data_IF_048386270674
#
_entry.id   IF_048386270674
#
_cell.length_a   1.000
_cell.length_b   1.000
_cell.length_c   1.000
_cell.angle_alpha   90.00
_cell.angle_beta   90.00
_cell.angle_gamma   90.00
#
_symmetry.space_group_name_H-M   'P 1'
#
loop_
_entity.id
_entity.type
_entity.pdbx_description
1 polymer ?
#
# COMPACT_ATOMS: atom_id res chain seq x y z
N UNK A 1 6.41 8.63 -32.68
CA UNK A 1 6.65 9.79 -32.03
C UNK A 1 8.14 9.94 -32.14
N UNK A 2 8.39 10.40 -33.37
CA UNK A 2 9.78 11.08 -33.29
C UNK A 2 10.33 11.61 -32.60
N UNK A 3 11.73 11.02 -31.22
CA UNK A 3 11.99 12.01 -30.11
C UNK A 3 12.73 12.97 -30.97
N UNK A 4 12.95 14.26 -30.53
CA UNK A 4 14.09 14.82 -30.68
C UNK A 4 14.86 15.07 -29.19
N UNK A 5 16.08 14.38 -29.67
CA UNK A 5 16.77 14.15 -27.87
C UNK A 5 17.14 15.79 -27.51
N UNK A 6 17.34 16.90 -28.30
CA UNK A 6 17.72 18.45 -27.57
C UNK A 6 16.90 19.42 -27.99
N UNK A 7 15.69 18.47 -27.48
CA UNK A 7 14.40 19.87 -27.43
C UNK A 7 14.45 20.33 -26.01
N UNK A 8 13.78 21.36 -25.69
CA UNK A 8 13.35 22.02 -24.70
C UNK A 8 12.20 21.48 -24.42
N UNK A 9 12.14 20.88 -22.98
CA UNK A 9 11.63 19.20 -22.51
C UNK A 9 10.13 20.22 -22.47
N UNK A 10 9.43 20.88 -22.92
CA UNK A 10 8.09 21.16 -22.64
C UNK A 10 7.31 20.39 -21.43
N UNK A 11 6.69 20.79 -20.33
CA UNK A 11 5.76 19.88 -19.32
C UNK A 11 4.37 20.11 -20.71
N UNK A 12 4.14 18.73 -20.43
CA UNK A 12 3.29 17.92 -21.68
C UNK A 12 2.33 17.52 -20.87
N UNK A 13 1.48 18.92 -20.25
CA UNK A 13 0.41 19.31 -19.06
C UNK A 13 -1.25 18.85 -20.08
N UNK A 14 -2.38 18.30 -19.23
CA UNK A 14 -3.30 17.60 -20.30
C UNK A 14 -4.13 19.46 -20.70
N UNK A 15 -3.73 20.20 -20.60
CA UNK A 15 -4.06 21.51 -20.40
C UNK A 15 -3.05 22.11 -21.58
N UNK A 16 -1.91 21.67 -22.20
CA UNK A 16 -1.25 22.08 -23.24
C UNK A 16 -0.97 21.29 -24.61
N UNK A 17 -1.76 19.68 -24.08
CA UNK A 17 -2.40 18.76 -25.20
C UNK A 17 -3.51 19.28 -25.71
N UNK A 18 -4.30 19.88 -24.50
CA UNK A 18 -5.51 20.54 -25.24
C UNK A 18 -5.76 21.82 -26.36
N UNK A 19 -4.77 22.75 -25.88
CA UNK A 19 -4.21 24.01 -26.53
C UNK A 19 -3.75 23.97 -27.92
N UNK A 20 -3.23 22.57 -28.00
CA UNK A 20 -2.84 22.54 -29.27
C UNK A 20 -3.27 22.04 -30.23
N UNK A 21 -4.25 20.99 -29.44
CA UNK A 21 -5.26 20.50 -30.22
C UNK A 21 -6.29 21.45 -30.94
N UNK A 22 -6.24 22.68 -29.81
CA UNK A 22 -7.54 23.59 -30.57
C UNK A 22 -6.65 24.41 -31.49
N UNK A 23 -5.56 25.03 -31.10
CA UNK A 23 -4.77 25.70 -32.31
C UNK A 23 -4.82 24.97 -34.21
N UNK A 24 -4.46 23.58 -33.68
CA UNK A 24 -3.80 22.74 -34.63
C UNK A 24 -5.20 22.71 -35.35
N UNK A 25 -6.09 22.52 -34.82
CA UNK A 25 -7.67 22.06 -35.88
C UNK A 25 -7.90 23.96 -36.54
N UNK A 26 -8.01 24.76 -35.54
CA UNK A 26 -8.45 26.24 -35.85
C UNK A 26 -7.45 26.44 -37.32
N UNK A 27 -6.37 26.59 -37.44
CA UNK A 27 -5.35 26.69 -38.48
C UNK A 27 -5.16 25.71 -39.68
N UNK A 28 -6.05 24.15 -39.05
CA UNK A 28 -6.38 23.43 -40.50
C UNK A 28 -7.75 23.61 -40.73
N UNK A 29 -8.16 24.42 -40.15
CA UNK A 29 -10.05 24.44 -40.63
C UNK A 29 -10.59 23.19 -40.00
N UNK A 30 -10.35 22.62 -39.29
CA UNK A 30 -10.61 21.67 -38.80
C UNK A 30 -12.02 21.35 -37.67
N UNK A 31 -13.05 20.77 -37.35
CA UNK A 31 -14.20 21.03 -36.48
C UNK A 31 -13.12 20.57 -34.82
N UNK A 32 -14.33 20.99 -34.35
CA UNK A 32 -13.67 21.07 -32.95
C UNK A 32 -14.40 20.20 -31.65
N UNK A 33 -15.28 19.56 -32.65
CA UNK A 33 -16.50 18.87 -31.79
C UNK A 33 -15.83 17.07 -31.26
N UNK A 34 -14.71 16.32 -32.07
CA UNK A 34 -14.11 15.72 -31.62
C UNK A 34 -13.60 15.96 -30.31
N UNK A 35 -12.78 17.03 -30.29
CA UNK A 35 -11.82 17.22 -29.27
C UNK A 35 -12.33 17.60 -28.08
N UNK A 36 -13.67 18.53 -28.01
CA UNK A 36 -14.87 19.00 -26.78
C UNK A 36 -15.19 17.22 -26.54
N UNK A 37 -15.66 16.96 -27.60
CA UNK A 37 -16.24 15.33 -26.91
C UNK A 37 -15.00 14.58 -26.13
N UNK A 38 -14.21 14.51 -26.46
CA UNK A 38 -13.40 13.92 -26.39
C UNK A 38 -12.37 14.34 -24.55
N UNK A 39 -12.29 15.78 -24.64
CA UNK A 39 -11.86 16.03 -23.47
C UNK A 39 -12.91 16.97 -22.29
N UNK A 40 -14.13 17.29 -22.74
CA UNK A 40 -15.12 18.07 -22.20
C UNK A 40 -16.54 17.08 -21.39
N UNK A 41 -16.60 16.69 -22.60
CA UNK A 41 -17.77 15.46 -22.34
C UNK A 41 -17.50 14.01 -21.42
N UNK A 42 -15.88 13.73 -21.85
CA UNK A 42 -15.26 12.56 -21.13
C UNK A 42 -15.12 13.16 -19.50
N UNK A 43 -15.19 14.30 -19.01
CA UNK A 43 -14.81 15.08 -17.70
C UNK A 43 -13.61 15.06 -17.69
N UNK A 44 -12.72 15.26 -18.34
CA UNK A 44 -10.75 14.79 -18.78
C UNK A 44 -10.67 16.88 -18.35
N UNK A 45 -11.23 18.08 -18.63
CA UNK A 45 -11.48 19.07 -18.95
C UNK A 45 -12.87 20.03 -18.26
N UNK A 46 -12.50 20.79 -17.75
CA UNK A 46 -13.67 21.23 -17.15
C UNK A 46 -14.24 22.19 -18.17
N UNK A 47 -15.64 21.74 -18.47
CA UNK A 47 -16.52 23.78 -19.81
C UNK A 47 -15.81 24.75 -19.36
N UNK A 48 -15.96 25.45 -18.40
CA UNK A 48 -15.11 26.40 -17.78
C UNK A 48 -13.91 26.93 -18.39
N UNK A 49 -12.81 26.31 -18.35
CA UNK A 49 -12.01 25.64 -18.76
C UNK A 49 -11.28 25.23 -20.64
N UNK A 50 -12.53 25.22 -20.98
CA UNK A 50 -12.83 25.26 -22.51
C UNK A 50 -12.74 26.26 -23.11
N UNK A 51 -14.15 26.82 -22.46
CA UNK A 51 -14.64 28.20 -22.80
C UNK A 51 -13.52 29.11 -22.82
N UNK A 52 -12.65 29.52 -21.98
CA UNK A 52 -11.41 29.95 -21.34
C UNK A 52 -10.63 29.72 -23.06
N UNK A 53 -10.43 28.95 -22.88
CA UNK A 53 -9.13 28.47 -23.96
C UNK A 53 -9.75 28.79 -25.29
N UNK A 54 -10.83 28.72 -25.70
CA UNK A 54 -11.47 28.66 -26.93
C UNK A 54 -11.42 30.35 -27.07
N UNK A 55 -11.88 31.29 -26.22
CA UNK A 55 -11.63 32.27 -26.34
C UNK A 55 -10.20 33.49 -26.90
N UNK A 56 -8.73 32.72 -26.44
CA UNK A 56 -7.87 32.97 -26.85
C UNK A 56 -6.75 31.92 -26.84
N UNK A 57 -6.84 30.90 -27.64
CA UNK A 57 -5.69 29.89 -27.69
C UNK A 57 -4.43 30.45 -27.75
N UNK A 58 -3.96 31.28 -28.71
CA UNK A 58 -3.05 31.68 -28.47
C UNK A 58 -1.93 31.72 -27.26
N UNK A 59 -2.83 33.34 -25.89
CA UNK A 59 -2.31 33.44 -25.44
C UNK A 59 -2.89 32.63 -23.57
N UNK A 60 -3.86 31.74 -23.99
CA UNK A 60 -4.09 30.96 -23.09
C UNK A 60 -3.19 30.52 -22.14
N UNK A 61 -2.70 31.13 -20.89
CA UNK A 61 -2.33 30.26 -19.71
C UNK A 61 -2.82 28.95 -19.60
N UNK A 62 -2.53 27.98 -19.06
CA UNK A 62 -2.90 26.98 -17.64
C UNK A 62 -3.43 27.78 -16.77
N UNK A 63 -5.12 27.09 -16.06
CA UNK A 63 -5.85 27.70 -15.16
C UNK A 63 -4.73 27.20 -14.21
N UNK A 64 -4.02 28.38 -13.11
CA UNK A 64 -3.21 27.93 -12.19
C UNK A 64 -3.89 26.96 -11.04
N UNK A 65 -3.53 25.81 -10.54
CA UNK A 65 -4.44 25.87 -8.98
C UNK A 65 -4.71 26.82 -8.55
N UNK A 66 -5.65 26.95 -7.48
CA UNK A 66 -5.97 28.48 -6.99
C UNK A 66 -4.86 28.77 -6.08
N UNK A 67 -3.93 29.77 -6.59
CA UNK A 67 -2.90 30.73 -5.83
C UNK A 67 -3.37 30.87 -4.91
N UNK A 68 -2.53 30.18 -4.02
CA UNK A 68 -2.31 30.91 -2.39
C UNK A 68 -1.73 31.73 -2.25
N UNK A 69 -1.73 32.84 -3.19
CA UNK A 69 -1.31 34.33 -3.26
C UNK A 69 -1.62 35.34 -3.56
N UNK A 70 -3.04 35.76 -3.08
CA UNK A 70 -3.74 37.00 -2.87
C UNK A 70 -3.77 37.29 -1.82
N UNK A 71 -3.06 38.12 -1.18
CA UNK A 71 -3.43 39.19 -0.08
C UNK A 71 -2.25 39.04 0.89
N UNK A 72 -1.51 39.80 0.84
CA UNK A 72 0.02 40.04 2.33
C UNK A 72 -1.60 40.59 3.79
N UNK A 73 -2.08 39.29 3.60
CA UNK A 73 -3.47 38.94 4.63
C UNK A 73 -2.94 37.99 5.32
N UNK A 74 -3.16 37.74 6.68
CA UNK A 74 -2.75 36.85 6.92
C UNK A 74 -3.69 35.34 6.67
N UNK A 75 -3.21 34.06 6.66
CA UNK A 75 -3.84 33.19 6.11
C UNK A 75 -5.12 32.49 6.83
N UNK A 76 -6.13 31.71 6.59
CA UNK A 76 -7.34 31.98 7.02
C UNK A 76 -6.45 31.39 8.66
N UNK A 77 -6.89 31.64 9.20
CA UNK A 77 -6.37 31.56 11.05
C UNK A 77 -7.05 30.13 10.81
N UNK A 78 -7.85 29.25 10.33
CA UNK A 78 -8.19 27.36 10.76
C UNK A 78 -7.35 26.53 10.26
N UNK A 79 -6.65 26.62 9.68
CA UNK A 79 -5.15 25.41 9.29
C UNK A 79 -4.81 25.73 10.76
N UNK A 80 -4.27 27.08 11.38
CA UNK A 80 -3.51 27.00 12.53
C UNK A 80 -3.89 26.73 13.70
N UNK A 81 -5.07 26.50 13.73
CA UNK A 81 -5.76 26.21 15.33
C UNK A 81 -6.34 24.78 14.96
N UNK A 82 -5.69 23.85 14.13
CA UNK A 82 -6.29 22.65 14.48
C UNK A 82 -5.47 21.45 15.27
N UNK A 83 -5.93 20.74 16.31
CA UNK A 83 -5.44 19.85 17.22
C UNK A 83 -5.09 18.83 16.32
N UNK A 84 -3.76 18.16 16.85
CA UNK A 84 -3.22 16.55 16.57
C UNK A 84 -5.01 16.18 16.36
N UNK A 85 -5.99 16.12 17.47
CA UNK A 85 -6.62 15.24 17.26
C UNK A 85 -7.96 15.57 16.66
N UNK A 86 -7.98 16.45 16.23
CA UNK A 86 -8.94 17.29 15.13
C UNK A 86 -8.07 17.03 13.78
N UNK A 87 -7.33 17.07 13.73
CA UNK A 87 -6.37 16.19 12.41
C UNK A 87 -6.42 15.13 12.12
N UNK A 88 -6.64 14.14 12.60
CA UNK A 88 -6.82 12.54 12.93
C UNK A 88 -8.22 12.24 12.67
N UNK A 89 -8.90 12.99 13.03
CA UNK A 89 -10.35 13.08 13.19
C UNK A 89 -11.09 12.83 11.81
N UNK A 90 -10.23 14.31 10.52
CA UNK A 90 -10.20 14.36 9.37
C UNK A 90 -9.82 13.19 8.77
N UNK A 91 -8.43 12.59 9.02
CA UNK A 91 -7.59 12.02 8.35
C UNK A 91 -9.00 10.65 8.52
N UNK A 92 -9.75 10.05 9.63
CA UNK A 92 -10.38 8.91 9.26
C UNK A 92 -11.41 9.22 8.57
N UNK A 93 -12.34 10.12 8.64
CA UNK A 93 -13.55 10.74 8.34
C UNK A 93 -13.87 11.21 6.95
N UNK A 94 -13.11 11.48 6.44
CA UNK A 94 -12.83 12.13 4.98
C UNK A 94 -12.52 10.98 4.44
N UNK A 95 -13.67 10.28 3.45
CA UNK A 95 -13.20 9.32 2.80
C UNK A 95 -11.76 9.62 1.26
N UNK A 96 -10.88 8.90 2.11
CA UNK A 96 -9.64 8.10 1.19
C UNK A 96 -9.47 6.85 0.72
N UNK A 97 -8.07 6.79 -0.08
CA UNK A 97 -7.71 5.30 -0.18
C UNK A 97 -7.36 4.61 1.20
N UNK A 98 -6.84 5.42 2.38
CA UNK A 98 -6.15 5.32 3.79
C UNK A 98 -7.25 5.29 4.79
N UNK A 99 -8.08 6.21 4.76
CA UNK A 99 -9.15 6.63 5.97
C UNK A 99 -9.33 5.14 7.21
N UNK A 100 -9.84 4.39 6.04
CA UNK A 100 -10.40 3.33 7.35
C UNK A 100 -9.08 2.84 7.54
N UNK A 101 -7.98 2.78 7.33
CA UNK A 101 -6.20 2.16 8.48
C UNK A 101 -6.18 2.93 9.16
N UNK A 102 -6.39 4.39 9.35
CA UNK A 102 -5.84 5.27 10.42
C UNK A 102 -6.07 4.74 12.01
N UNK A 103 -6.99 4.16 12.16
CA UNK A 103 -7.39 3.38 13.86
C UNK A 103 -6.31 2.17 13.93
N UNK A 104 -6.22 1.43 12.97
CA UNK A 104 -5.03 0.53 13.12
C UNK A 104 -3.26 1.01 13.10
N UNK A 105 -3.23 1.94 11.84
CA UNK A 105 -2.12 2.55 12.06
C UNK A 105 -1.66 3.26 13.50
N UNK A 106 -2.84 4.17 14.33
CA UNK A 106 -2.70 4.43 15.60
C UNK A 106 -2.63 3.62 16.88
N UNK A 107 -3.37 2.43 16.39
CA UNK A 107 -2.79 1.15 17.25
C UNK A 107 -1.64 0.61 17.33
N UNK A 108 -0.98 0.46 16.41
CA UNK A 108 0.54 -0.15 16.47
C UNK A 108 1.13 0.74 16.68
N UNK A 109 1.45 2.61 16.37
CA UNK A 109 2.12 3.53 16.67
C UNK A 109 1.80 3.55 17.89
N UNK A 110 1.17 3.82 18.85
CA UNK A 110 0.43 3.67 20.77
C UNK A 110 1.33 2.49 21.19
N UNK A 111 2.02 1.64 20.57
CA UNK A 111 2.77 0.43 21.13
C UNK A 111 4.38 0.31 20.87
N UNK A 112 4.68 1.59 19.98
CA UNK A 112 5.71 1.61 19.58
C UNK A 112 6.40 2.88 20.29
N UNK A 113 7.71 2.60 20.48
CA UNK A 113 9.17 3.19 20.92
C UNK A 113 9.73 4.63 19.79
N UNK A 114 9.90 3.89 18.73
CA UNK A 114 10.26 4.17 17.17
C UNK A 114 9.15 3.85 16.13
N UNK A 115 8.98 5.30 15.23
CA UNK A 115 8.21 4.46 13.95
C UNK A 115 9.03 5.25 13.21
N UNK A 116 9.33 4.79 11.63
CA UNK A 116 9.58 5.13 10.26
C UNK A 116 8.38 5.06 9.71
N UNK A 117 8.03 6.18 8.41
CA UNK A 117 7.15 6.46 7.47
C UNK A 117 7.79 6.94 6.68
N UNK A 118 7.51 6.03 5.45
CA UNK A 118 7.64 6.00 3.84
C UNK A 118 6.66 6.25 3.44
N UNK A 119 5.85 7.20 3.80
CA UNK A 119 4.28 7.16 3.20
C UNK A 119 3.97 8.22 1.76
N UNK A 120 2.74 8.13 1.07
CA UNK A 120 2.69 8.86 0.37
C UNK A 120 1.43 10.01 0.47
N UNK A 121 0.79 9.81 2.07
CA UNK A 121 -0.42 10.69 2.31
C UNK A 121 -0.48 11.26 3.70
N UNK A 122 0.63 12.29 3.68
CA UNK A 122 1.40 12.53 5.36
C UNK A 122 -0.02 12.86 5.70
N UNK A 123 -1.23 13.67 5.30
CA UNK A 123 -2.01 14.13 5.85
C UNK A 123 -3.13 13.10 6.31
N UNK A 124 -2.71 11.78 6.19
CA UNK A 124 -3.62 10.75 6.35
C UNK A 124 -2.38 9.73 7.49
N UNK A 125 -1.56 9.16 6.67
CA UNK A 125 -0.42 8.12 7.23
C UNK A 125 -0.06 8.72 8.57
N UNK A 126 1.04 9.57 7.97
CA UNK A 126 1.86 10.55 9.60
C UNK A 126 0.84 11.29 10.39
N UNK A 127 -0.44 11.68 10.23
CA UNK A 127 -0.91 11.82 11.10
C UNK A 127 -1.86 11.08 12.06
N UNK A 128 -2.35 9.38 11.46
CA UNK A 128 -2.70 8.28 12.05
C UNK A 128 -1.36 8.08 12.82
N UNK A 129 -0.20 8.01 12.50
CA UNK A 129 0.87 7.35 13.54
C UNK A 129 1.17 8.29 14.46
N UNK A 130 1.38 9.36 13.83
CA UNK A 130 2.14 10.43 15.17
C UNK A 130 0.37 10.68 16.45
N UNK A 131 -0.82 10.21 15.76
CA UNK A 131 -1.81 10.32 16.86
C UNK A 131 -1.70 9.24 17.53
N UNK A 132 -0.77 7.69 17.22
CA UNK A 132 -0.44 6.74 18.04
C UNK A 132 0.20 7.18 19.18
N UNK A 133 1.13 8.21 19.11
CA UNK A 133 1.69 8.81 20.31
C UNK A 133 3.12 7.76 20.17
N UNK A 134 4.03 7.51 19.67
CA UNK A 134 5.17 7.06 19.66
C UNK A 134 6.30 7.75 20.36
N UNK A 135 7.20 7.33 21.41
CA UNK A 135 8.08 8.06 21.34
C UNK A 135 8.83 8.76 20.32
N UNK A 136 9.02 8.21 19.66
CA UNK A 136 9.81 8.91 18.20
C UNK A 136 8.76 8.69 16.98
N UNK A 137 8.40 9.77 16.13
CA UNK A 137 8.30 9.17 14.99
C UNK A 137 9.01 10.14 13.62
N UNK A 138 9.87 9.36 12.84
CA UNK A 138 11.17 10.01 12.02
C UNK A 138 10.32 9.42 10.47
N UNK A 139 9.58 10.74 10.01
CA UNK A 139 8.36 10.51 8.52
C UNK A 139 9.66 11.74 7.45
N UNK A 140 9.50 10.27 6.42
CA UNK A 140 9.76 11.03 5.16
C UNK A 140 8.83 11.89 4.02
N UNK A 141 7.91 10.82 4.44
CA UNK A 141 6.72 11.37 3.53
C UNK A 141 6.34 13.43 3.76
N UNK A 142 6.70 14.24 4.72
CA UNK A 142 6.32 15.25 4.90
C UNK A 142 7.01 16.44 4.11
N UNK A 143 6.51 17.58 3.57
CA UNK A 143 6.98 18.56 3.43
C UNK A 143 7.67 19.26 4.27
N UNK A 144 8.27 20.69 4.55
CA UNK A 144 8.84 21.72 5.47
C UNK A 144 7.35 22.18 5.50
N UNK A 145 6.39 22.23 5.20
CA UNK A 145 5.64 23.04 5.23
C UNK A 145 4.10 22.56 6.59
N UNK A 146 3.85 20.99 6.42
CA UNK A 146 3.11 20.39 7.24
C UNK A 146 4.18 19.82 8.33
N UNK A 147 5.31 19.68 7.84
CA UNK A 147 6.25 19.46 9.43
C UNK A 147 6.02 19.92 10.22
N UNK A 148 6.15 21.17 9.78
CA UNK A 148 6.29 22.21 10.93
C UNK A 148 4.62 22.63 11.76
N UNK A 149 3.40 22.04 11.21
CA UNK A 149 2.16 22.29 11.60
C UNK A 149 2.18 20.68 12.65
N UNK A 150 2.88 19.57 11.67
CA UNK A 150 2.99 18.41 12.92
C UNK A 150 4.02 18.50 14.34
N UNK A 151 4.97 19.58 14.01
CA UNK A 151 6.09 19.59 15.06
C UNK A 151 5.22 20.01 16.39
N UNK A 152 4.68 21.16 15.74
CA UNK A 152 3.92 22.28 17.25
C UNK A 152 2.27 21.55 17.52
N UNK A 153 2.16 20.10 17.16
CA UNK A 153 1.15 19.25 17.37
C UNK A 153 1.20 18.16 17.86
N UNK A 154 2.73 17.55 18.20
CA UNK A 154 3.55 16.29 18.04
C UNK A 154 3.15 16.02 19.59
N UNK A 155 2.42 16.44 20.49
CA UNK A 155 2.10 16.29 22.37
C UNK A 155 3.44 15.28 22.06
N UNK A 156 3.49 13.87 23.30
CA UNK A 156 4.43 13.44 23.59
C UNK A 156 5.94 12.65 22.36
N UNK A 157 5.04 12.62 21.14
CA UNK A 157 6.55 12.18 20.56
C UNK A 157 7.26 13.69 19.91
N UNK A 158 8.45 12.92 19.73
CA UNK A 158 9.53 13.85 19.34
C UNK A 158 9.00 13.15 17.70
N UNK A 159 8.88 14.30 16.56
CA UNK A 159 8.20 14.35 15.42
C UNK A 159 9.68 14.74 14.59
N UNK A 160 10.15 14.13 13.63
CA UNK A 160 11.01 14.34 12.69
C UNK A 160 10.86 14.18 11.06
N UNK A 161 10.88 15.56 10.49
CA UNK A 161 10.56 15.67 9.43
C UNK A 161 11.91 15.35 8.43
N UNK A 162 12.42 14.52 7.34
CA UNK A 162 13.42 14.08 7.04
C UNK A 162 13.37 14.18 5.16
N UNK A 163 14.24 14.01 4.55
CA UNK A 163 13.88 14.29 3.10
C UNK A 163 15.00 12.68 2.79
N UNK A 164 14.17 11.96 1.78
CA UNK A 164 15.00 10.39 1.44
C UNK A 164 14.34 9.47 0.81
N UNK A 165 14.88 8.83 -0.02
CA UNK A 165 14.57 7.80 -0.86
C UNK A 165 15.04 6.36 -0.16
N UNK A 166 13.48 5.35 0.11
CA UNK A 166 13.41 4.31 1.10
C UNK A 166 14.65 2.98 0.01
N UNK A 167 15.13 3.85 -0.91
CA UNK A 167 15.90 2.09 -1.19
C UNK A 167 17.62 3.03 -0.98
N UNK A 168 17.72 4.30 -0.84
CA UNK A 168 19.18 4.74 0.14
C UNK A 168 19.35 5.61 1.04
N UNK A 169 18.77 5.61 1.68
CA UNK A 169 18.51 6.61 3.31
C UNK A 169 18.74 6.06 4.47
N UNK A 170 20.05 6.00 4.79
CA UNK A 170 19.69 5.31 6.27
C UNK A 170 18.72 5.44 7.38
N UNK A 171 18.46 4.70 7.71
CA UNK A 171 17.18 4.71 9.29
C UNK A 171 18.08 4.20 10.00
N UNK A 172 17.22 4.78 11.08
CA UNK A 172 17.48 4.23 12.63
C UNK A 172 17.16 3.13 12.94
N UNK A 173 17.57 1.78 13.74
CA UNK A 173 16.44 0.90 14.56
C UNK A 173 15.07 1.55 14.81
N UNK A 174 14.02 1.17 14.31
CA UNK A 174 12.81 1.27 14.43
C UNK A 174 11.81 -0.03 14.51
N UNK A 175 10.58 0.01 15.66
CA UNK A 175 9.60 -0.84 15.76
C UNK A 175 8.40 -1.10 14.90
N UNK A 176 8.14 -0.06 14.00
CA UNK A 176 7.08 -0.40 13.27
C UNK A 176 7.96 1.17 11.96
N UNK A 177 7.71 0.18 10.45
CA UNK A 177 8.22 0.76 8.90
C UNK A 177 6.92 0.79 8.39
N UNK A 178 6.63 2.12 8.01
CA UNK A 178 5.37 2.10 7.27
C UNK A 178 5.84 2.38 5.55
N UNK A 179 5.31 1.80 4.88
CA UNK A 179 5.78 1.64 3.99
C UNK A 179 4.76 2.23 2.57
N UNK A 180 4.56 3.04 1.77
CA UNK A 180 3.79 3.46 0.94
C UNK A 180 4.23 4.30 -0.18
N UNK A 181 5.12 3.47 -1.07
CA UNK A 181 5.66 3.98 -1.85
C UNK A 181 5.26 3.92 -3.24
N UNK A 182 6.36 2.90 -4.05
CA UNK A 182 6.07 2.86 -5.65
C UNK A 182 5.45 1.34 -5.23
N UNK A 183 4.40 0.71 -6.56
CA UNK A 183 3.73 -0.56 -5.70
C UNK A 183 4.02 -1.15 -7.18
N UNK A 184 5.42 -1.89 -7.28
CA UNK A 184 5.78 -3.14 -7.81
C UNK A 184 6.71 -4.24 -7.07
N UNK A 185 6.77 -4.97 -7.20
CA UNK A 185 7.37 -6.49 -6.95
C UNK A 185 8.68 -5.63 -6.56
N UNK A 186 9.74 -5.35 -7.45
CA UNK A 186 11.04 -4.63 -7.52
C UNK A 186 11.37 -3.83 -6.45
N UNK A 187 10.67 -2.50 -6.20
CA UNK A 187 10.66 -1.58 -5.72
C UNK A 187 10.02 -2.40 -4.30
N UNK A 188 9.22 -3.13 -3.72
CA UNK A 188 9.04 -3.51 -2.16
C UNK A 188 9.75 -4.39 -1.84
N UNK A 189 10.61 -5.46 -2.95
CA UNK A 189 11.58 -6.37 -2.34
C UNK A 189 13.08 -5.76 -2.05
N UNK A 190 13.62 -4.57 -2.85
CA UNK A 190 14.24 -3.81 -2.44
C UNK A 190 14.25 -3.23 -0.93
N UNK A 191 13.10 -2.46 -0.79
CA UNK A 191 12.80 -1.77 0.31
C UNK A 191 12.96 -2.78 1.50
N UNK A 192 12.30 -4.22 1.26
CA UNK A 192 12.42 -5.32 2.20
C UNK A 192 13.59 -5.98 2.48
N UNK A 193 14.70 -6.20 1.28
CA UNK A 193 15.84 -6.69 1.73
C UNK A 193 16.69 -5.55 2.40
N UNK A 194 16.59 -4.57 2.25
CA UNK A 194 17.63 -3.48 3.05
C UNK A 194 16.88 -2.87 4.34
N UNK A 195 15.27 -2.77 4.52
CA UNK A 195 15.28 -1.89 5.54
C UNK A 195 14.65 -2.93 6.64
N UNK A 196 14.14 -4.07 6.30
CA UNK A 196 13.84 -4.99 7.53
C UNK A 196 14.89 -5.60 8.68
N UNK A 197 16.54 -5.36 8.13
CA UNK A 197 17.53 -5.59 9.26
C UNK A 197 17.07 -4.73 10.44
N UNK A 198 16.66 -3.27 10.52
CA UNK A 198 16.25 -2.22 11.17
C UNK A 198 15.25 -2.16 11.64
N UNK A 199 14.02 -3.12 11.63
CA UNK A 199 12.85 -3.12 11.78
C UNK A 199 12.36 -4.28 13.19
N UNK A 200 12.73 -3.85 14.24
CA UNK A 200 12.13 -4.93 15.46
C UNK A 200 11.06 -5.85 15.02
N UNK A 201 9.80 -5.32 15.33
CA UNK A 201 8.52 -6.03 15.08
C UNK A 201 7.73 -5.45 13.78
N UNK A 202 7.16 -4.24 13.20
CA UNK A 202 6.40 -4.26 12.35
C UNK A 202 6.73 -3.60 11.44
N UNK A 203 6.23 -4.52 9.96
CA UNK A 203 6.32 -3.93 8.52
C UNK A 203 5.06 -3.56 7.80
N UNK A 204 4.29 -2.74 7.89
CA UNK A 204 2.95 -2.18 7.15
C UNK A 204 3.50 -1.79 5.97
N UNK A 205 2.74 -2.66 4.76
CA UNK A 205 2.04 -1.95 3.63
C UNK A 205 0.95 -1.54 3.33
N UNK A 206 0.82 -0.55 2.51
CA UNK A 206 -0.48 0.21 2.13
C UNK A 206 -0.38 -0.94 0.38
N UNK A 207 -1.58 -0.42 -0.20
CA UNK A 207 -2.41 -0.66 -1.35
C UNK A 207 -1.97 -2.77 -1.80
N UNK A 208 -2.45 -3.56 -0.70
CA UNK A 208 -1.83 -4.98 -0.99
C UNK A 208 -2.86 -5.66 -2.07
N UNK A 209 -4.13 -4.59 -1.62
CA UNK A 209 -5.31 -5.25 -2.63
C UNK A 209 -5.31 -4.74 -4.02
N UNK A 210 -5.23 -3.83 -4.33
CA UNK A 210 -5.32 -2.95 -5.77
C UNK A 210 -3.79 -3.09 -6.56
N UNK A 211 -2.96 -3.10 -5.48
CA UNK A 211 -1.55 -3.16 -6.39
C UNK A 211 -0.94 -4.86 -5.52
N UNK A 212 -1.77 -6.06 -5.26
CA UNK A 212 -1.12 -7.27 -4.79
C UNK A 212 -0.34 -7.64 -5.59
N UNK A 213 -1.22 -8.67 -6.34
CA UNK A 213 -0.63 -9.29 -7.53
C UNK A 213 -0.33 -8.65 -8.47
N UNK A 214 -0.77 -7.70 -9.47
CA UNK A 214 -0.26 -7.11 -10.39
C UNK A 214 0.06 -5.57 -9.91
N UNK A 215 1.14 -5.07 -10.23
CA UNK A 215 1.81 -3.48 -9.75
C UNK A 215 1.70 -2.18 -10.79
N UNK A 216 2.20 -1.59 -10.80
CA UNK A 216 2.30 -0.53 -11.34
C UNK A 216 2.75 -0.37 -12.81
N UNK A 217 2.17 -0.05 -13.86
CA UNK A 217 2.90 -0.91 -14.97
C UNK A 217 2.13 -2.17 -15.55
N UNK A 218 1.67 -2.67 -14.88
CA UNK A 218 1.22 -4.37 -15.35
C UNK A 218 2.69 -5.58 -14.59
N UNK A 219 3.43 -5.39 -14.44
CA UNK A 219 4.24 -5.89 -13.66
C UNK A 219 3.75 -6.64 -12.75
N UNK A 220 4.42 -7.51 -11.92
CA UNK A 220 4.06 -8.32 -10.55
C UNK A 220 4.21 -7.22 -9.57
N UNK A 221 2.90 -7.16 -8.85
CA UNK A 221 2.88 -6.52 -7.57
C UNK A 221 3.29 -6.74 -5.91
N UNK A 222 2.71 -6.50 -5.00
CA UNK A 222 3.35 -6.37 -3.61
C UNK A 222 3.27 -7.99 -3.17
N UNK A 223 2.35 -8.30 -2.99
CA UNK A 223 2.45 -9.40 -2.98
C UNK A 223 3.34 -10.67 -3.27
N UNK A 224 3.15 -10.67 -4.42
CA UNK A 224 4.31 -11.71 -5.15
C UNK A 224 5.85 -11.70 -4.28
N UNK A 225 6.59 -10.17 -4.11
CA UNK A 225 7.54 -9.98 -3.40
C UNK A 225 7.44 -10.31 -2.22
N UNK A 226 6.13 -9.94 -1.46
CA UNK A 226 6.48 -10.22 -0.02
C UNK A 226 6.26 -12.02 0.33
N UNK A 227 5.63 -12.66 -0.60
CA UNK A 227 5.02 -14.18 -0.45
C UNK A 227 7.58 -14.63 -0.45
N UNK A 228 7.74 -13.65 -1.43
CA UNK A 228 9.15 -14.55 -1.47
C UNK A 228 9.93 -14.27 -0.07
N UNK A 229 9.76 -12.79 0.27
CA UNK A 229 10.62 -12.63 1.19
C UNK A 229 10.15 -13.13 2.22
N UNK A 230 8.50 -13.72 2.63
CA UNK A 230 8.48 -13.96 3.85
C UNK A 230 9.02 -15.67 3.88
N UNK A 231 9.37 -16.43 2.48
CA UNK A 231 9.75 -18.03 2.64
C UNK A 231 11.50 -17.98 3.05
N UNK A 232 11.87 -16.71 2.11
CA UNK A 232 13.34 -16.46 2.80
C UNK A 232 13.77 -16.01 4.33
N UNK A 233 12.14 -15.44 5.24
CA UNK A 233 12.83 -14.91 6.49
C UNK A 233 11.36 -15.72 7.12
N UNK A 234 11.92 -16.79 7.66
CA UNK A 234 10.26 -17.18 8.74
C UNK A 234 10.05 -16.74 9.44
N UNK A 235 11.14 -16.32 10.01
CA UNK A 235 10.86 -15.04 11.08
C UNK A 235 9.36 -13.93 11.18
N UNK A 236 9.20 -13.78 9.79
CA UNK A 236 8.70 -12.44 9.96
C UNK A 236 6.93 -13.33 9.52
N UNK A 237 5.81 -12.89 9.60
CA UNK A 237 4.79 -13.27 9.11
C UNK A 237 3.95 -12.76 9.35
N UNK A 238 2.63 -12.62 8.20
CA UNK A 238 1.81 -11.83 8.17
C UNK A 238 0.67 -11.70 9.68
N UNK A 239 -0.04 -10.64 10.35
CA UNK A 239 -0.69 -11.01 11.55
C UNK A 239 -1.68 -9.90 11.34
N UNK A 240 -1.86 -9.04 10.31
CA UNK A 240 -3.00 -8.60 9.97
C UNK A 240 -2.63 -8.54 8.55
N UNK A 241 -4.13 -8.81 7.88
CA UNK A 241 -4.54 -8.76 6.42
C UNK A 241 -5.80 -8.09 6.35
N UNK A 242 -6.37 -6.75 5.50
CA UNK A 242 -7.68 -6.59 4.95
C UNK A 242 -7.81 -6.13 3.27
N UNK A 243 -8.72 -6.62 2.78
CA UNK A 243 -8.49 -6.04 1.21
C UNK A 243 -9.31 -4.69 0.76
N UNK A 244 -9.88 -4.38 2.22
CA UNK A 244 -10.91 -3.13 2.13
C UNK A 244 -10.12 -1.78 2.40
N UNK A 245 -10.38 -0.90 1.51
CA UNK A 245 -9.66 0.11 1.42
C UNK A 245 -8.67 0.30 0.77
N UNK A 246 -8.53 -0.53 -0.51
CA UNK A 246 -6.70 -0.75 -1.22
C UNK A 246 -6.20 -1.58 -0.63
N UNK A 247 -6.57 -2.24 0.51
CA UNK A 247 -5.92 -3.06 1.33
C UNK A 247 -4.50 -2.80 2.24
N UNK A 248 -4.52 -3.11 3.47
CA UNK A 248 -3.30 -3.45 4.10
C UNK A 248 -2.73 -4.86 4.50
N UNK A 249 -1.60 -4.62 4.61
CA UNK A 249 -0.99 -5.80 5.25
C UNK A 249 0.05 -5.21 5.95
N UNK A 250 -0.13 -6.08 7.13
CA UNK A 250 1.15 -6.14 8.41
C UNK A 250 1.58 -7.14 8.90
N UNK A 251 2.92 -6.88 9.21
CA UNK A 251 3.38 -8.52 8.98
C UNK A 251 4.76 -8.04 10.14
N UNK A 252 4.37 -8.94 11.29
CA UNK A 252 5.48 -8.99 12.26
C UNK A 252 6.54 -10.05 12.48
N UNK A 253 7.58 -10.03 12.85
CA UNK A 253 9.26 -10.64 13.58
C UNK A 253 8.87 -11.08 14.88
N UNK A 254 7.93 -9.86 15.29
CA UNK A 254 7.93 -10.50 17.02
C UNK A 254 7.29 -11.86 17.58
N UNK A 255 7.24 -12.53 18.37
CA UNK A 255 6.69 -13.65 18.93
C UNK A 255 5.40 -13.41 19.73
N UNK A 256 5.44 -12.61 20.14
CA UNK A 256 3.91 -11.64 21.36
C UNK A 256 3.12 -11.13 19.78
N UNK A 257 3.46 -11.00 18.60
CA UNK A 257 2.15 -10.49 17.48
C UNK A 257 1.64 -11.78 17.14
N UNK A 258 2.29 -13.17 17.34
CA UNK A 258 1.59 -14.01 16.82
C UNK A 258 0.67 -15.28 17.17
N UNK A 259 -0.27 -15.49 16.75
CA UNK A 259 -0.92 -16.71 17.44
C UNK A 259 -0.29 -17.73 18.37
N UNK A 260 -0.83 -18.35 19.17
CA UNK A 260 0.00 -19.78 19.42
C UNK A 260 -0.17 -20.91 18.74
N UNK A 261 0.56 -21.62 18.74
CA UNK A 261 0.45 -23.15 18.71
C UNK A 261 -0.70 -24.20 19.51
N UNK A 262 -1.05 -25.03 18.72
CA UNK A 262 -2.45 -25.77 19.55
C UNK A 262 -2.12 -26.70 21.01
N UNK A 263 -2.49 -26.83 21.82
CA UNK A 263 -1.59 -27.91 22.98
C UNK A 263 -1.38 -29.17 21.60
N UNK A 264 -0.55 -29.77 22.90
CA UNK A 264 0.51 -30.97 22.44
C UNK A 264 -0.74 -32.32 21.83
N UNK A 265 -1.68 -32.18 23.10
CA UNK A 265 -2.62 -33.14 22.66
C UNK A 265 -3.38 -33.06 21.79
N UNK A 266 -3.85 -31.87 21.53
CA UNK A 266 -4.42 -30.95 20.11
C UNK A 266 -4.33 -31.51 19.01
N UNK A 267 -2.60 -31.13 19.03
CA UNK A 267 -1.72 -31.11 17.75
C UNK A 267 -1.70 -33.23 17.16
N UNK A 268 -1.58 -33.71 18.57
CA UNK A 268 -1.15 -35.48 18.40
C UNK A 268 -2.33 -35.61 17.74
N UNK A 269 -3.68 -35.37 18.03
CA UNK A 269 -4.62 -36.16 17.45
C UNK A 269 -5.11 -35.47 15.99
N UNK A 270 -4.83 -33.99 15.48
CA UNK A 270 -4.45 -33.86 14.60
C UNK A 270 -3.93 -34.39 13.32
N UNK A 271 -2.97 -34.41 13.98
CA UNK A 271 -1.83 -35.75 13.19
C UNK A 271 -2.08 -36.57 13.05
N UNK A 272 -2.46 -37.51 14.34
CA UNK A 272 -3.67 -39.08 13.94
C UNK A 272 -4.52 -38.81 12.83
N UNK A 273 -4.95 -37.94 12.68
CA UNK A 273 -6.54 -37.78 11.77
C UNK A 273 -6.07 -37.32 10.51
N UNK A 274 -4.88 -36.74 9.95
CA UNK A 274 -4.23 -36.19 9.00
C UNK A 274 -3.56 -37.67 8.28
N UNK A 275 -2.89 -38.64 9.26
CA UNK A 275 -2.65 -39.78 8.61
C UNK A 275 -2.95 -41.13 8.40
N UNK A 276 -4.29 -41.03 9.10
CA UNK A 276 -5.43 -42.08 8.73
C UNK A 276 -6.11 -42.05 7.28
N UNK A 277 -6.22 -40.50 7.34
CA UNK A 277 -6.70 -39.81 6.12
C UNK A 277 -5.43 -40.06 4.78
N UNK A 278 -4.42 -40.19 4.74
CA UNK A 278 -3.19 -40.19 4.25
C UNK A 278 -2.93 -41.09 3.77
N UNK A 279 -3.45 -42.41 4.67
CA UNK A 279 -3.25 -44.09 4.44
C UNK A 279 -4.09 -44.02 3.72
N UNK A 280 -5.70 -43.70 3.87
CA UNK A 280 -6.81 -44.14 3.26
C UNK A 280 -6.85 -43.78 1.98
N UNK A 281 -5.76 -42.31 1.73
CA UNK A 281 -5.78 -41.91 0.33
C UNK A 281 -4.61 -42.74 -0.50
N UNK A 282 -4.36 -44.08 -0.03
CA UNK A 282 -2.68 -44.87 -0.65
C UNK A 282 -1.70 -44.17 -0.43
N UNK A 283 -1.20 -42.77 0.71
CA UNK A 283 0.03 -41.93 0.75
C UNK A 283 0.07 -41.58 -0.23
N UNK A 284 -0.62 -40.64 -1.31
CA UNK A 284 -0.56 -39.41 -2.11
C UNK A 284 -0.44 -38.52 -2.18
N UNK A 285 0.61 -37.97 -2.76
CA UNK A 285 1.02 -36.57 -2.69
C UNK A 285 0.41 -35.70 -3.62
N UNK A 286 0.06 -34.55 -3.52
CA UNK A 286 -0.05 -33.59 -4.00
C UNK A 286 0.50 -33.21 -5.33
N UNK A 287 0.14 -32.79 -6.71
CA UNK A 287 0.97 -32.26 -7.49
C UNK A 287 1.53 -31.03 -7.32
N UNK A 288 2.57 -30.56 -8.30
CA UNK A 288 3.50 -29.52 -7.94
C UNK A 288 2.53 -28.34 -7.77
N UNK A 289 1.84 -28.00 -9.08
CA UNK A 289 0.96 -26.59 -8.56
C UNK A 289 -0.36 -27.14 -8.11
N UNK A 290 -0.95 -27.74 -7.74
CA UNK A 290 -1.87 -27.66 -5.90
C UNK A 290 -0.81 -27.82 -4.80
N UNK A 291 0.65 -28.13 -4.97
CA UNK A 291 1.05 -28.01 -3.70
C UNK A 291 2.29 -26.60 -3.53
N UNK A 292 2.66 -26.07 -5.00
CA UNK A 292 2.78 -24.29 -4.89
C UNK A 292 1.82 -23.67 -4.24
N UNK A 293 0.60 -23.72 -5.51
CA UNK A 293 -0.79 -22.94 -4.97
C UNK A 293 -1.30 -23.48 -2.72
N UNK A 294 -1.05 -24.16 -2.61
CA UNK A 294 -0.97 -24.24 -1.11
C UNK A 294 -0.13 -23.68 -0.37
N UNK A 295 0.72 -23.28 -0.93
CA UNK A 295 1.93 -22.46 -0.44
C UNK A 295 2.17 -21.23 -0.43
N UNK A 296 1.20 -20.65 -1.89
CA UNK A 296 1.74 -19.31 -1.32
C UNK A 296 0.21 -18.72 -0.61
N UNK A 297 -1.23 -19.39 -0.43
CA UNK A 297 -1.84 -18.96 0.29
C UNK A 297 -1.28 -19.30 2.05
N UNK A 298 -0.60 -20.17 2.29
CA UNK A 298 0.05 -20.48 3.74
C UNK A 298 1.14 -19.55 4.24
N UNK A 299 1.44 -18.73 2.76
CA UNK A 299 2.55 -17.82 3.06
C UNK A 299 2.20 -16.43 3.90
N UNK A 300 0.86 -15.67 3.41
CA UNK A 300 0.51 -14.83 3.64
C UNK A 300 -0.54 -14.70 4.65
N UNK A 301 -0.84 -16.56 4.89
CA UNK A 301 -2.00 -16.68 6.27
C UNK A 301 -1.69 -16.04 7.53
N UNK A 302 -2.61 -15.35 8.52
CA UNK A 302 -2.25 -14.93 9.44
C UNK A 302 -2.08 -15.80 10.87
N UNK A 303 -2.47 -17.04 10.34
CA UNK A 303 -1.93 -18.09 11.13
C UNK A 303 -0.67 -18.97 10.97
N UNK A 304 -0.08 -18.41 10.35
CA UNK A 304 1.61 -18.53 10.15
C UNK A 304 2.28 -18.62 11.48
N UNK A 305 2.91 -19.04 11.88
CA UNK A 305 4.06 -18.86 12.66
C UNK A 305 5.54 -19.64 12.42
N UNK A 306 6.45 -18.98 12.02
CA UNK A 306 7.55 -19.78 10.86
C UNK A 306 6.96 -20.55 9.89
N UNK A 307 6.63 -22.20 10.06
CA UNK A 307 6.76 -23.20 9.46
C UNK A 307 5.71 -23.69 9.74
N UNK A 308 4.97 -23.26 10.43
CA UNK A 308 3.51 -24.20 11.55
C UNK A 308 2.43 -23.15 10.79
N UNK A 309 1.21 -23.74 10.93
CA UNK A 309 -0.10 -23.74 11.12
C UNK A 309 -0.56 -23.48 12.41
N UNK A 310 -1.13 -22.44 12.74
CA UNK A 310 -1.35 -21.99 14.43
C UNK A 310 -2.77 -22.69 14.83
N UNK A 311 -3.69 -23.29 13.85
CA UNK A 311 -5.17 -23.29 13.38
C UNK A 311 -4.79 -25.18 14.14
N UNK A 312 -4.16 -26.01 13.21
CA UNK A 312 -3.70 -27.11 13.19
C UNK A 312 -2.38 -27.66 13.93
N UNK A 313 -1.43 -26.94 14.18
CA UNK A 313 -0.38 -27.11 14.76
C UNK A 313 0.90 -28.20 13.51
N UNK A 314 0.25 -28.59 12.57
CA UNK A 314 1.22 -29.11 10.89
C UNK A 314 2.21 -27.89 10.58
N UNK A 315 3.43 -28.80 10.23
CA UNK A 315 4.13 -28.12 9.29
C UNK A 315 3.86 -27.83 8.00
N UNK A 316 3.72 -26.77 7.58
CA UNK A 316 2.94 -26.46 6.07
C UNK A 316 3.73 -26.71 4.93
N UNK A 317 4.63 -27.04 4.96
CA UNK A 317 5.00 -28.02 3.54
C UNK A 317 4.56 -29.50 3.53
N UNK A 318 4.78 -30.23 4.80
CA UNK A 318 4.63 -31.46 4.19
C UNK A 318 2.76 -31.58 4.65
N UNK A 319 2.17 -30.64 5.07
CA UNK A 319 0.49 -30.69 5.10
C UNK A 319 0.25 -30.54 3.35
N UNK A 320 0.74 -29.57 3.19
CA UNK A 320 0.62 -29.48 1.94
C UNK A 320 0.96 -29.92 0.50
N UNK A 321 1.70 -31.15 0.68
CA UNK A 321 2.51 -32.00 -0.02
C UNK A 321 1.47 -33.19 -0.01
N UNK A 322 0.77 -33.64 1.29
CA UNK A 322 0.13 -34.79 1.07
C UNK A 322 -1.65 -34.44 0.24
N UNK A 323 -2.00 -35.07 -0.80
CA UNK A 323 -2.82 -34.99 -1.28
C UNK A 323 -4.45 -34.72 -0.97
N UNK A 324 -4.61 -35.72 0.08
CA UNK A 324 -5.54 -36.29 1.23
C UNK A 324 -5.63 -34.93 2.29
N UNK A 325 -5.26 -33.71 2.21
CA UNK A 325 -4.75 -33.02 3.43
C UNK A 325 -5.43 -31.33 3.04
N UNK A 326 -5.88 -30.60 3.76
CA UNK A 326 -7.12 -29.37 3.87
C UNK A 326 -6.77 -28.40 4.51
N UNK A 327 -6.30 -27.15 3.92
CA UNK A 327 -6.91 -26.28 5.24
C UNK A 327 -7.74 -26.16 6.09
N UNK A 328 -8.17 -26.36 7.37
CA UNK A 328 -9.20 -26.24 8.75
C UNK A 328 -9.85 -25.06 8.40
N UNK A 329 -9.74 -24.19 8.11
CA UNK A 329 -10.04 -22.77 7.44
C UNK A 329 -10.42 -22.37 6.48
N UNK A 330 -10.61 -23.65 5.22
CA UNK A 330 -11.10 -23.49 3.96
C UNK A 330 -10.38 -22.70 2.79
N UNK A 331 -9.59 -21.82 3.26
CA UNK A 331 -8.22 -21.13 2.59
C UNK A 331 -7.99 -21.88 1.59
N UNK A 332 -7.37 -22.84 0.94
CA UNK A 332 -7.06 -23.54 0.14
C UNK A 332 -7.93 -23.76 -1.20
N UNK A 333 -9.71 -23.69 -1.03
CA UNK A 333 -10.17 -23.78 -1.97
C UNK A 333 -10.55 -22.62 -2.43
N UNK A 334 -11.31 -22.08 -1.41
CA UNK A 334 -11.55 -20.66 -1.42
C UNK A 334 -10.40 -19.40 -2.85
N UNK A 335 -9.19 -20.05 -2.49
CA UNK A 335 -8.46 -19.11 -3.32
C UNK A 335 -8.51 -19.89 -4.69
N UNK A 336 -8.59 -21.41 -5.10
CA UNK A 336 -9.22 -21.72 -6.20
C UNK A 336 -9.94 -21.51 -6.98
N UNK A 337 -10.86 -21.44 -6.68
CA UNK A 337 -12.35 -20.69 -6.69
C UNK A 337 -12.25 -19.22 -7.43
N UNK A 338 -12.24 -18.61 -6.46
CA UNK A 338 -11.10 -17.33 -7.41
C UNK A 338 -10.66 -17.08 -8.50
N UNK A 339 -9.30 -17.69 -8.69
CA UNK A 339 -8.76 -17.81 -9.84
C UNK A 339 -9.77 -18.24 -11.12
N UNK A 340 -10.67 -19.69 -11.01
CA UNK A 340 -11.53 -19.77 -11.97
C UNK A 340 -12.05 -18.81 -12.10
N UNK A 341 -13.05 -18.02 -11.38
CA UNK A 341 -14.19 -16.96 -11.77
C UNK A 341 -13.19 -15.58 -12.40
N UNK A 342 -11.89 -15.68 -12.28
CA UNK A 342 -11.06 -14.20 -13.24
C UNK A 342 -10.54 -14.83 -13.88
N UNK A 343 -10.37 -16.28 -14.42
CA UNK A 343 -10.25 -16.28 -16.05
C UNK A 343 -11.60 -16.80 -16.83
N UNK A 344 -12.46 -16.53 -16.78
CA UNK A 344 -13.80 -16.90 -16.77
C UNK A 344 -14.39 -15.66 -17.27
N UNK A 345 -13.65 -14.35 -16.82
CA UNK A 345 -14.57 -12.91 -17.54
C UNK A 345 -13.16 -12.27 -18.16
#
# INVERSE_FOLDING_TARGET
RFGRPNGVKYPLTRWNKVRNYVLGHQELGLPLDRVQEHFVTSGLLPAAEWDALLADPEHATPPQPPSSCGGCGNPPAAAETRTLEELFTEATSTPSDLNEHCEKLKELAAQCEHVTDFGSRPHVSTVALLAGQPQRLVSYAVDDRFAKVLVERQGQTTFEARRGDSLTVEIDETDLLFIDTKHTAGQFAAELERLSPQVRRWIVRHDTQIFGEQGEGGGPGLLPALRKFLREHPEWSVVYHTQANHGLTVISRDARDKPQLPSKITMATNFAKAVAAHVADGAQQADRETLEARLEVCTLCEHRNEDRCTVCGCYLAEKAAWRSSECPLGKWNEARETETNTHAA
#
